data_IF_483224623547
#
_entry.id   IF_483224623547
#
_cell.length_a   1.000
_cell.length_b   1.000
_cell.length_c   1.000
_cell.angle_alpha   90.00
_cell.angle_beta   90.00
_cell.angle_gamma   90.00
#
_symmetry.space_group_name_H-M   'P 1'
#
loop_
_entity.id
_entity.type
_entity.pdbx_description
1 polymer ?
#
# COMPACT_ATOMS: atom_id res chain seq x y z
N UNK A 1 33.26 -12.73 19.72
CA UNK A 1 32.43 -11.42 19.81
C UNK A 1 33.42 -10.19 19.16
N UNK A 2 33.13 -10.68 17.57
CA UNK A 2 33.23 -9.33 16.33
C UNK A 2 32.63 -9.75 15.37
N UNK A 3 31.54 -9.50 15.00
CA UNK A 3 30.18 -9.56 13.18
C UNK A 3 28.89 -8.91 14.00
N UNK A 4 28.91 -8.24 14.57
CA UNK A 4 27.84 -7.43 14.92
C UNK A 4 27.51 -6.09 14.35
N UNK A 5 28.73 -5.48 14.27
CA UNK A 5 28.48 -3.94 14.03
C UNK A 5 28.60 -3.21 12.56
N UNK A 6 28.01 -4.11 11.73
CA UNK A 6 28.42 -3.82 10.28
C UNK A 6 26.53 -3.58 9.79
N UNK A 7 25.61 -3.65 10.65
CA UNK A 7 24.76 -3.83 10.07
C UNK A 7 23.82 -2.67 10.18
N UNK A 8 24.35 -1.19 11.36
CA UNK A 8 23.78 -0.38 11.47
C UNK A 8 24.23 0.92 11.08
N UNK A 9 24.90 0.94 10.01
CA UNK A 9 25.43 2.31 9.50
C UNK A 9 24.68 2.75 8.18
N UNK A 10 23.67 2.08 7.71
CA UNK A 10 23.27 2.11 6.42
C UNK A 10 21.36 2.89 6.44
N UNK A 11 21.05 2.79 7.81
CA UNK A 11 19.78 2.98 8.43
C UNK A 11 19.16 4.73 8.63
N UNK A 12 20.92 5.59 8.72
CA UNK A 12 21.07 7.06 8.85
C UNK A 12 20.43 7.50 7.89
N UNK A 13 19.97 7.51 6.59
CA UNK A 13 19.69 7.84 5.15
C UNK A 13 18.08 8.17 4.59
N UNK A 14 17.24 8.52 5.54
CA UNK A 14 16.21 9.33 4.98
C UNK A 14 15.17 8.39 5.40
N UNK A 15 14.08 8.34 5.64
CA UNK A 15 12.76 8.21 5.14
C UNK A 15 11.96 7.19 6.45
N UNK A 16 12.61 5.84 7.24
CA UNK A 16 11.71 5.06 7.78
C UNK A 16 11.20 5.68 9.17
N UNK A 17 10.22 5.74 9.13
CA UNK A 17 9.61 6.08 10.66
C UNK A 17 10.29 4.91 11.58
N UNK A 18 10.66 5.64 13.03
CA UNK A 18 11.03 4.37 14.00
C UNK A 18 10.18 3.28 14.31
N UNK A 19 9.17 2.65 14.16
CA UNK A 19 8.01 2.03 14.19
C UNK A 19 8.50 1.64 13.15
N UNK A 20 8.44 1.14 11.39
CA UNK A 20 8.54 0.34 10.78
C UNK A 20 10.13 -0.73 10.76
N UNK A 21 11.55 0.58 11.65
CA UNK A 21 12.01 -0.09 11.80
C UNK A 21 12.05 -1.02 13.00
N UNK A 22 11.53 -1.21 13.71
CA UNK A 22 11.25 -1.83 14.61
C UNK A 22 10.42 -2.99 14.32
N UNK A 23 9.41 -2.40 13.54
CA UNK A 23 8.37 -3.82 13.15
C UNK A 23 9.42 -4.75 12.09
N UNK A 24 10.45 -3.84 11.08
CA UNK A 24 11.21 -5.09 10.33
C UNK A 24 12.35 -5.68 11.19
N UNK A 25 12.58 -5.20 12.36
CA UNK A 25 14.08 -5.98 13.35
C UNK A 25 13.11 -6.89 14.29
N UNK A 26 11.48 -6.82 14.67
CA UNK A 26 11.24 -8.03 14.87
C UNK A 26 10.23 -8.86 13.83
N UNK A 27 11.28 -8.74 12.40
CA UNK A 27 10.37 -9.66 11.27
C UNK A 27 8.89 -9.31 11.29
N UNK A 28 8.76 -8.46 11.21
CA UNK A 28 7.45 -7.99 10.26
C UNK A 28 7.40 -6.45 9.53
N UNK A 29 5.94 -6.47 8.79
CA UNK A 29 5.94 -5.48 8.04
C UNK A 29 4.67 -5.13 7.52
N UNK A 30 4.86 -3.77 7.32
CA UNK A 30 3.21 -3.31 6.60
C UNK A 30 2.82 -3.90 5.43
N UNK A 31 2.35 -4.10 4.44
CA UNK A 31 1.75 -4.44 3.53
C UNK A 31 0.18 -3.47 2.91
N UNK A 32 -0.05 -3.32 1.71
CA UNK A 32 -1.33 -2.71 1.68
C UNK A 32 -1.80 -2.88 0.32
N UNK A 33 -3.68 -2.49 0.32
CA UNK A 33 -3.86 -2.85 -0.58
C UNK A 33 -4.94 -1.87 -1.20
N UNK A 34 -5.29 -1.29 -2.40
CA UNK A 34 -6.31 -0.43 -2.12
C UNK A 34 -7.72 -0.53 -2.34
N UNK A 35 -8.58 -0.22 -1.30
CA UNK A 35 -10.07 -0.22 -1.36
C UNK A 35 -10.99 0.60 -1.62
N UNK A 36 -10.43 1.81 -2.30
CA UNK A 36 -11.62 2.87 -2.53
C UNK A 36 -11.00 3.71 -3.32
N UNK A 37 -11.16 4.90 -4.05
CA UNK A 37 -10.71 6.58 -4.70
C UNK A 37 -11.81 7.03 -3.94
N UNK A 38 -11.40 8.93 -3.86
CA UNK A 38 -12.23 9.70 -4.17
C UNK A 38 -11.32 10.32 -4.89
N UNK A 39 -12.45 11.23 -6.02
CA UNK A 39 -12.06 11.48 -7.42
C UNK A 39 -12.27 13.40 -7.07
N UNK A 40 -11.47 14.38 -7.69
CA UNK A 40 -11.53 15.38 -7.64
C UNK A 40 -12.95 16.20 -7.98
N UNK A 41 -13.02 17.03 -6.45
CA UNK A 41 -14.35 17.51 -6.59
C UNK A 41 -15.25 16.90 -5.73
N UNK A 42 -14.91 15.32 -5.09
CA UNK A 42 -15.70 14.43 -4.72
C UNK A 42 -15.07 14.65 -2.74
N UNK A 43 -16.27 14.84 -1.97
CA UNK A 43 -16.19 14.47 -0.71
C UNK A 43 -16.02 13.51 0.22
N UNK A 44 -16.37 12.16 -0.58
CA UNK A 44 -16.42 10.98 0.05
C UNK A 44 -15.96 9.97 -1.05
N UNK A 45 -14.81 8.71 -0.26
CA UNK A 45 -14.30 8.11 -1.17
C UNK A 45 -15.57 6.89 -1.63
N UNK A 46 -15.70 6.38 -2.74
CA UNK A 46 -15.96 5.46 -3.83
C UNK A 46 -15.45 4.03 -3.33
N UNK A 47 -16.22 3.04 -3.43
CA UNK A 47 -15.51 1.62 -3.65
C UNK A 47 -14.88 1.50 -5.27
N UNK A 48 -14.09 0.67 -5.67
CA UNK A 48 -13.90 1.19 -7.26
C UNK A 48 -14.67 0.31 -8.30
N UNK A 49 -15.40 -0.52 -7.87
CA UNK A 49 -16.64 -0.92 -8.73
C UNK A 49 -17.32 0.02 -8.98
N UNK A 50 -17.89 0.98 -7.91
CA UNK A 50 -19.08 1.87 -8.12
C UNK A 50 -18.48 3.13 -8.94
N UNK A 51 -16.89 3.47 -8.39
CA UNK A 51 -16.15 4.21 -9.24
C UNK A 51 -16.50 4.17 -10.81
N UNK A 52 -16.00 3.25 -11.16
CA UNK A 52 -16.02 2.56 -12.36
C UNK A 52 -17.02 2.99 -12.82
N UNK A 53 -18.60 2.26 -12.33
CA UNK A 53 -20.15 2.51 -13.26
C UNK A 53 -20.25 3.67 -13.20
N UNK A 54 -19.57 4.89 -12.87
CA UNK A 54 -20.12 6.19 -12.42
C UNK A 54 -19.44 7.22 -13.21
N UNK A 55 -18.25 6.89 -13.11
CA UNK A 55 -17.24 8.16 -13.76
C UNK A 55 -16.91 7.53 -15.26
N UNK A 56 -17.16 6.11 -15.59
CA UNK A 56 -16.38 5.03 -16.81
C UNK A 56 -14.72 5.50 -16.36
N UNK A 57 -14.59 5.62 -15.71
CA UNK A 57 -12.86 5.33 -15.25
C UNK A 57 -12.64 3.68 -15.40
N UNK A 58 -11.90 3.38 -16.60
CA UNK A 58 -11.09 2.00 -16.29
C UNK A 58 -10.24 1.80 -14.83
N UNK A 59 -10.72 0.89 -14.23
CA UNK A 59 -9.74 0.89 -13.48
C UNK A 59 -8.89 -0.36 -13.68
N UNK A 60 -7.64 -0.50 -14.16
CA UNK A 60 -7.11 -1.82 -14.91
C UNK A 60 -7.08 -3.13 -14.37
N UNK A 61 -7.57 -4.33 -15.03
CA UNK A 61 -7.80 -5.34 -13.86
C UNK A 61 -6.97 -5.96 -13.26
N UNK A 62 -5.09 -5.74 -13.77
CA UNK A 62 -3.95 -5.29 -12.66
C UNK A 62 -3.55 -4.85 -11.24
N UNK A 63 -4.64 -3.53 -11.00
CA UNK A 63 -4.72 -2.50 -10.40
C UNK A 63 -4.84 -3.64 -8.69
N UNK A 64 -4.12 -2.99 -7.70
CA UNK A 64 -4.08 -4.07 -6.68
C UNK A 64 -5.48 -3.73 -5.63
N UNK A 65 -6.45 -3.82 -6.59
CA UNK A 65 -7.82 -3.41 -5.31
C UNK A 65 -8.54 -4.80 -5.13
N UNK A 66 -9.60 -4.75 -4.06
CA UNK A 66 -10.66 -5.24 -3.86
C UNK A 66 -11.22 -4.49 -2.34
N UNK A 67 -12.47 -5.54 -1.98
CA UNK A 67 -13.07 -4.93 -0.99
C UNK A 67 -12.09 -5.80 0.34
N UNK A 68 -12.27 -5.15 1.93
CA UNK A 68 -11.66 -6.05 2.42
C UNK A 68 -11.51 -6.87 3.28
N UNK A 69 -12.93 -7.93 2.92
CA UNK A 69 -13.31 -8.81 3.17
C UNK A 69 -12.38 -9.99 1.84
N UNK A 70 -12.67 -9.12 0.71
CA UNK A 70 -11.91 -10.12 -0.76
C UNK A 70 -9.85 -10.33 -0.38
N UNK A 71 -9.71 -9.27 0.32
CA UNK A 71 -8.25 -8.59 0.53
C UNK A 71 -8.05 -10.01 1.66
N UNK A 72 -8.55 -9.55 3.20
CA UNK A 72 -8.73 -10.39 3.76
C UNK A 72 -8.40 -12.06 3.48
N UNK A 73 -9.30 -12.69 2.75
CA UNK A 73 -9.35 -14.01 2.33
C UNK A 73 -8.43 -14.42 1.13
N UNK A 74 -7.49 -13.16 0.59
CA UNK A 74 -6.66 -13.49 -0.10
C UNK A 74 -5.43 -13.61 0.74
N UNK A 75 -5.07 -12.92 1.33
CA UNK A 75 -3.84 -13.10 2.92
C UNK A 75 -3.90 -14.66 3.37
N UNK A 76 -5.47 -14.74 3.54
CA UNK A 76 -5.57 -16.07 4.15
C UNK A 76 -5.57 -17.42 3.49
N UNK A 77 -6.04 -17.65 2.10
CA UNK A 77 -5.73 -18.13 1.18
C UNK A 77 -4.05 -18.59 0.99
N UNK A 78 -3.25 -17.61 1.01
CA UNK A 78 -2.26 -17.95 0.48
C UNK A 78 -1.34 -18.01 1.88
N UNK A 79 -2.02 -18.43 3.25
CA UNK A 79 -1.77 -19.20 4.38
C UNK A 79 -0.76 -17.66 4.99
N UNK A 80 -0.96 -16.41 4.49
CA UNK A 80 0.06 -15.80 5.43
C UNK A 80 -1.11 -14.72 6.59
N UNK A 81 -0.50 -15.16 7.65
CA UNK A 81 -0.90 -14.53 8.88
C UNK A 81 -1.21 -13.36 9.26
N UNK A 82 -1.94 -12.24 8.93
CA UNK A 82 -2.37 -11.14 9.62
C UNK A 82 -2.30 -10.69 10.89
N UNK A 83 -1.23 -9.94 11.55
CA UNK A 83 -1.20 -9.68 12.92
C UNK A 83 -2.31 -8.45 13.54
N UNK A 84 -2.02 -7.65 12.47
CA UNK A 84 -2.82 -5.74 12.17
C UNK A 84 -3.74 -5.50 11.30
N UNK A 85 -4.40 -5.08 11.20
CA UNK A 85 -5.36 -4.56 10.01
C UNK A 85 -5.30 -2.63 10.74
N UNK A 86 -4.74 -1.70 9.88
CA UNK A 86 -5.34 -0.84 9.71
C UNK A 86 -5.56 0.28 8.54
N UNK A 87 -5.66 1.47 7.99
CA UNK A 87 -6.08 2.05 7.14
C UNK A 87 -5.57 3.44 6.59
N UNK A 88 -5.04 3.46 5.41
CA UNK A 88 -4.28 4.66 4.97
C UNK A 88 -4.91 5.72 4.32
N UNK A 89 -4.20 6.56 3.69
CA UNK A 89 -4.74 6.94 2.28
C UNK A 89 -3.55 7.72 1.52
N UNK A 90 -3.40 7.78 -0.05
CA UNK A 90 -2.68 8.38 -0.64
C UNK A 90 -2.94 9.30 -1.16
N UNK A 91 -2.89 10.98 -1.06
CA UNK A 91 -2.94 11.67 -2.28
C UNK A 91 -1.89 11.38 -3.66
N UNK A 92 -3.15 11.51 -4.74
CA UNK A 92 -2.17 11.44 -5.98
C UNK A 92 -2.27 12.61 -7.00
N UNK A 93 -2.73 14.06 -6.02
CA UNK A 93 -2.87 14.88 -6.75
C UNK A 93 -1.49 15.56 -7.18
N UNK A 94 -0.79 15.44 -6.69
CA UNK A 94 0.56 15.68 -7.14
C UNK A 94 1.57 14.89 -7.67
N UNK A 95 1.39 14.00 -8.30
CA UNK A 95 1.82 12.98 -9.45
C UNK A 95 1.36 11.95 -9.56
N UNK A 96 2.26 11.70 -10.79
CA UNK A 96 1.53 10.01 -11.15
C UNK A 96 2.25 8.31 -9.27
N UNK A 97 0.82 8.02 -9.20
CA UNK A 97 1.09 6.75 -8.29
C UNK A 97 0.76 5.91 -9.15
N UNK A 98 1.73 5.16 -9.32
CA UNK A 98 1.56 3.52 -10.10
C UNK A 98 2.55 2.32 -9.33
N UNK A 99 1.39 1.20 -9.94
CA UNK A 99 1.49 -0.26 -8.78
C UNK A 99 2.56 -0.66 -9.83
N UNK A 100 3.40 -1.83 -9.46
CA UNK A 100 4.09 -2.95 -10.38
C UNK A 100 5.45 -2.41 -10.74
N UNK A 101 6.13 -3.46 -11.56
CA UNK A 101 7.40 -3.10 -12.10
C UNK A 101 7.25 -2.56 -13.37
N UNK A 102 8.79 -1.79 -14.06
CA UNK A 102 9.00 -1.41 -14.87
C UNK A 102 8.03 -2.43 -15.99
N UNK A 103 7.64 -1.02 -17.02
CA UNK A 103 7.19 -2.02 -17.90
C UNK A 103 5.61 -2.84 -17.96
N UNK A 104 5.13 -2.88 -16.85
CA UNK A 104 3.73 -3.92 -15.97
C UNK A 104 3.46 -2.51 -15.34
N UNK A 105 3.48 -1.84 -15.20
CA UNK A 105 3.08 -0.43 -14.22
C UNK A 105 1.67 -0.33 -14.58
N UNK A 106 0.65 -0.49 -13.25
CA UNK A 106 -0.84 0.30 -13.51
C UNK A 106 -0.76 1.72 -12.63
N UNK A 107 -0.58 2.41 -13.31
CA UNK A 107 -1.35 4.15 -12.32
C UNK A 107 -2.46 3.94 -12.05
N UNK A 108 -2.43 4.92 -11.06
CA UNK A 108 -3.99 5.37 -10.69
C UNK A 108 -4.19 6.56 -11.82
N UNK A 109 -5.87 6.57 -12.14
CA UNK A 109 -6.30 7.28 -12.93
C UNK A 109 -6.08 8.88 -12.58
N UNK A 110 -6.20 9.70 -13.99
CA UNK A 110 -5.68 11.06 -13.63
C UNK A 110 -6.99 11.94 -12.47
N UNK A 111 -8.29 11.90 -13.11
CA UNK A 111 -9.43 11.95 -12.19
C UNK A 111 -9.39 11.54 -10.17
N UNK A 112 -8.57 10.23 -10.23
CA UNK A 112 -8.48 10.08 -8.45
C UNK A 112 -7.11 11.20 -7.84
N UNK A 113 -8.19 11.71 -6.77
CA UNK A 113 -6.93 12.57 -6.51
C UNK A 113 -6.90 11.72 -4.83
N UNK A 114 -7.40 11.31 -4.40
CA UNK A 114 -7.19 10.17 -3.26
C UNK A 114 -7.13 8.58 -3.37
N UNK A 115 -6.46 7.71 -3.16
CA UNK A 115 -6.71 6.03 -2.89
C UNK A 115 -6.68 5.82 -1.23
N UNK A 116 -7.95 4.90 -1.14
CA UNK A 116 -7.83 4.87 0.29
C UNK A 116 -7.72 3.19 0.26
N UNK A 117 -6.55 3.05 1.35
CA UNK A 117 -5.81 1.65 1.49
C UNK A 117 -6.55 1.10 2.54
N UNK A 118 -6.17 -0.64 2.50
CA UNK A 118 -6.36 -1.05 4.21
C UNK A 118 -4.64 -1.70 4.01
N UNK A 119 -4.35 -1.56 4.66
CA UNK A 119 -3.05 -1.48 5.96
C UNK A 119 -2.80 -2.94 6.32
N UNK A 120 -2.20 -4.01 6.10
CA UNK A 120 -2.16 -5.19 6.77
C UNK A 120 -0.45 -5.79 7.84
N UNK A 121 -0.15 -5.94 8.58
CA UNK A 121 0.98 -5.73 9.69
C UNK A 121 0.96 -7.65 8.87
N UNK A 122 2.05 -7.94 8.55
CA UNK A 122 2.27 -9.14 7.88
C UNK A 122 3.96 -9.95 8.90
N UNK A 123 3.94 -11.31 8.60
CA UNK A 123 5.65 -11.35 8.71
C UNK A 123 6.66 -10.86 7.66
N UNK A 124 7.56 -10.37 7.60
CA UNK A 124 8.34 -10.06 6.67
C UNK A 124 8.74 -11.65 5.56
N UNK A 125 9.15 -12.75 6.28
CA UNK A 125 8.72 -13.59 5.13
C UNK A 125 7.78 -13.69 4.51
N UNK A 126 7.04 -13.13 4.70
CA UNK A 126 5.67 -13.35 3.28
C UNK A 126 5.12 -12.14 2.86
N UNK A 127 6.29 -11.00 2.43
CA UNK A 127 6.24 -9.76 2.32
C UNK A 127 5.80 -9.88 0.26
N UNK A 128 6.89 -10.65 -0.03
CA UNK A 128 7.46 -11.26 -1.15
C UNK A 128 6.29 -11.86 -1.57
N UNK A 129 5.54 -13.02 -0.99
CA UNK A 129 4.38 -13.35 -1.47
C UNK A 129 2.82 -12.93 -1.78
N UNK A 130 2.89 -12.10 -0.38
CA UNK A 130 2.06 -10.82 -0.75
C UNK A 130 2.24 -9.96 -1.96
N UNK A 131 3.21 -9.69 -1.70
CA UNK A 131 3.69 -8.63 -3.13
C UNK A 131 3.06 -8.91 -4.80
N UNK A 132 3.84 -10.57 -4.93
CA UNK A 132 3.40 -11.23 -5.98
C UNK A 132 1.47 -11.24 -6.31
N UNK A 133 0.67 -11.07 -5.53
CA UNK A 133 -0.42 -11.63 -5.03
C UNK A 133 -0.99 -10.28 -5.23
N UNK A 134 -0.67 -8.93 -5.58
CA UNK A 134 -1.19 -7.29 -5.36
C UNK A 134 -0.85 -6.89 -3.99
N UNK A 135 -0.15 -7.19 -2.71
CA UNK A 135 -0.32 -6.45 -1.58
C UNK A 135 1.33 -5.49 -1.73
N UNK A 136 0.99 -4.18 -1.56
CA UNK A 136 2.65 -3.74 -1.81
C UNK A 136 3.02 -3.29 -0.56
N UNK A 137 4.35 -3.43 -0.30
CA UNK A 137 4.93 -2.97 0.87
C UNK A 137 5.37 -1.46 1.15
N UNK A 138 4.44 -1.25 2.37
CA UNK A 138 5.14 0.22 3.05
C UNK A 138 6.17 1.15 2.47
N UNK A 139 7.23 0.10 3.28
CA UNK A 139 8.14 0.80 3.12
C UNK A 139 9.16 0.90 1.93
N UNK A 140 8.34 0.35 0.86
CA UNK A 140 9.21 0.10 -0.36
C UNK A 140 8.81 1.64 -0.93
N UNK A 141 7.48 2.25 -1.15
CA UNK A 141 7.12 3.57 -0.89
C UNK A 141 8.14 4.60 -0.35
N UNK A 142 8.33 4.42 0.67
CA UNK A 142 9.43 5.53 1.50
C UNK A 142 11.41 5.45 1.31
N UNK A 143 11.33 3.97 0.82
CA UNK A 143 12.82 3.46 0.64
C UNK A 143 13.12 3.46 -0.75
N UNK A 144 12.11 3.32 -1.74
CA UNK A 144 12.86 2.75 -3.21
C UNK A 144 12.28 3.89 -4.39
N UNK A 145 12.82 5.25 -3.72
CA UNK A 145 12.76 6.60 -4.36
C UNK A 145 13.27 6.42 -5.73
N UNK A 146 12.47 7.05 -6.98
CA UNK A 146 12.96 6.75 -8.39
C UNK A 146 12.16 5.84 -9.34
N UNK A 147 12.11 4.46 -8.42
CA UNK A 147 11.29 3.67 -9.14
C UNK A 147 9.47 3.40 -9.39
N UNK A 148 9.58 3.80 -7.62
CA UNK A 148 8.15 3.97 -7.25
C UNK A 148 7.53 5.58 -6.81
N UNK A 149 7.14 6.22 -7.40
CA UNK A 149 6.63 7.30 -6.99
C UNK A 149 6.93 7.51 -5.09
N UNK A 150 7.72 8.48 -5.01
CA UNK A 150 7.60 9.30 -3.29
C UNK A 150 6.14 9.76 -3.26
N UNK A 151 5.12 8.57 -2.69
CA UNK A 151 4.19 8.87 -2.04
C UNK A 151 4.08 8.63 -0.57
N UNK A 152 3.61 9.72 0.50
CA UNK A 152 3.30 9.12 1.64
C UNK A 152 2.07 8.69 1.87
N UNK A 153 1.91 7.57 3.10
CA UNK A 153 1.00 7.01 3.21
C UNK A 153 0.21 7.90 5.09
N UNK A 154 -0.64 8.66 4.21
CA UNK A 154 -1.20 9.00 5.61
C UNK A 154 -2.15 7.79 6.41
N UNK A 155 -1.66 8.02 7.48
CA UNK A 155 -2.99 6.68 8.43
C UNK A 155 -3.93 7.43 8.81
N UNK A 156 -5.08 6.81 8.31
CA UNK A 156 -6.52 7.30 8.66
C UNK A 156 -7.83 6.63 9.48
N UNK A 157 -8.73 6.91 10.14
CA UNK A 157 -9.49 5.98 10.19
C UNK A 157 -10.35 5.68 8.78
N UNK A 158 -10.71 4.16 9.14
CA UNK A 158 -10.94 3.43 8.40
C UNK A 158 -12.74 3.63 7.85
N UNK A 159 -13.47 4.61 8.48
CA UNK A 159 -14.82 5.20 8.40
C UNK A 159 -14.50 6.16 7.27
N UNK A 160 -13.16 6.90 7.18
CA UNK A 160 -12.96 8.15 6.30
C UNK A 160 -13.09 7.31 5.08
N UNK A 161 -12.60 6.58 4.72
CA UNK A 161 -12.02 6.01 3.36
C UNK A 161 -13.23 4.79 3.02
N UNK A 162 -14.50 4.48 3.80
CA UNK A 162 -15.82 3.72 3.69
C UNK A 162 -15.88 2.50 4.15
N UNK A 163 -14.65 2.01 5.22
CA UNK A 163 -14.69 0.98 5.75
C UNK A 163 -15.24 0.71 7.11
#
# INVERSE_FOLDING_TARGET
MRKLAVLLCILGLTGCNDDDVKDTLTGKADVYAVTSAKLDGEDRFKDLATLENETGTTVPDDFPAGTPDELAQRLASLGIDVEETSCGAIDTSNGDVCFGEEGNKTCVPPEVQTVGLTIYKISIGDVKLAYDNGFYPKLAAELLGNTYASFDIDEVACSVIGQ
#
